data_IF_866152719672
#
_entry.id   IF_866152719672
#
_cell.length_a   1.000
_cell.length_b   1.000
_cell.length_c   1.000
_cell.angle_alpha   90.00
_cell.angle_beta   90.00
_cell.angle_gamma   90.00
#
_symmetry.space_group_name_H-M   'P 1'
#
loop_
_entity.id
_entity.type
_entity.pdbx_description
1 polymer ?
#
# COMPACT_ATOMS: atom_id res chain seq x y z
N UNK A 1 28.42 -23.19 49.02
CA UNK A 1 27.84 -22.61 50.05
C UNK A 1 28.28 -21.23 49.29
N UNK A 2 27.29 -20.58 49.22
CA UNK A 2 27.16 -19.22 48.39
C UNK A 2 25.80 -18.46 49.03
N UNK A 3 25.73 -17.72 50.08
CA UNK A 3 24.83 -16.70 50.71
C UNK A 3 23.78 -16.02 50.27
N UNK A 4 22.64 -16.51 50.48
CA UNK A 4 21.28 -15.29 50.42
C UNK A 4 21.56 -14.31 50.89
N UNK A 5 21.66 -13.08 50.38
CA UNK A 5 21.46 -11.37 50.92
C UNK A 5 19.45 -11.21 50.77
N UNK A 6 18.95 -11.31 51.59
CA UNK A 6 17.67 -10.44 51.60
C UNK A 6 17.57 -9.48 51.58
N UNK A 7 17.14 -8.81 50.90
CA UNK A 7 16.78 -6.92 50.96
C UNK A 7 15.49 -7.09 50.83
N UNK A 8 14.90 -6.28 52.08
CA UNK A 8 13.02 -5.94 52.88
C UNK A 8 13.10 -4.44 51.87
N UNK A 9 12.16 -4.86 51.35
CA UNK A 9 10.59 -3.67 51.93
C UNK A 9 11.10 -2.06 51.17
N UNK A 10 10.07 -1.95 50.48
CA UNK A 10 9.44 -0.26 49.51
C UNK A 10 8.17 -0.36 49.75
N UNK A 11 7.59 0.35 50.27
CA UNK A 11 5.92 0.85 50.68
C UNK A 11 5.19 0.85 49.64
N UNK A 12 3.54 0.08 49.57
CA UNK A 12 2.37 0.80 48.40
C UNK A 12 2.56 1.99 49.17
N UNK A 13 2.46 2.40 48.33
CA UNK A 13 1.78 4.09 48.14
C UNK A 13 0.78 4.74 47.15
N UNK A 14 -0.14 5.00 47.46
CA UNK A 14 -1.65 4.86 47.35
C UNK A 14 -2.18 5.55 45.66
N UNK A 15 -2.22 4.95 44.54
CA UNK A 15 -2.53 5.82 43.39
C UNK A 15 -4.27 6.39 43.58
N UNK A 16 -4.00 7.56 44.03
CA UNK A 16 -5.28 8.72 44.01
C UNK A 16 -6.05 8.44 42.44
N UNK A 17 -7.33 8.00 42.57
CA UNK A 17 -8.45 7.77 41.31
C UNK A 17 -8.55 9.04 41.00
N UNK A 18 -7.33 9.74 39.45
CA UNK A 18 -7.83 11.03 38.60
C UNK A 18 -9.06 10.33 37.30
N UNK A 19 -10.25 11.70 38.30
CA UNK A 19 -11.15 11.61 36.97
C UNK A 19 -11.09 12.54 35.98
N UNK A 20 -10.86 11.45 35.01
CA UNK A 20 -10.53 12.16 33.50
C UNK A 20 -11.74 12.77 32.72
N UNK A 21 -11.54 14.10 33.19
CA UNK A 21 -12.71 14.99 32.07
C UNK A 21 -12.49 14.66 30.76
N UNK A 22 -13.93 14.56 30.66
CA UNK A 22 -13.79 14.52 28.56
C UNK A 22 -13.76 15.97 28.57
N UNK A 23 -12.70 15.98 27.62
CA UNK A 23 -12.26 17.01 26.56
C UNK A 23 -12.97 17.47 25.76
N UNK A 24 -14.20 18.51 26.16
CA UNK A 24 -15.02 18.68 24.79
C UNK A 24 -13.54 19.33 23.77
N UNK A 25 -13.63 18.73 22.77
CA UNK A 25 -13.18 19.32 21.49
C UNK A 25 -14.19 20.41 20.90
N UNK A 26 -13.67 21.41 20.94
CA UNK A 26 -14.06 22.84 20.05
C UNK A 26 -13.99 22.28 18.85
N UNK A 27 -14.84 21.70 17.76
CA UNK A 27 -15.34 22.22 16.39
C UNK A 27 -15.48 23.27 16.34
N UNK A 28 -14.68 24.65 16.48
CA UNK A 28 -15.35 25.76 15.49
C UNK A 28 -15.32 25.88 14.41
N UNK A 29 -16.96 25.80 14.28
CA UNK A 29 -17.39 26.22 12.76
C UNK A 29 -16.26 27.38 11.99
N UNK A 30 -15.44 26.95 11.56
CA UNK A 30 -14.59 27.52 10.22
C UNK A 30 -15.88 27.45 9.51
N UNK A 31 -16.48 28.93 8.85
CA UNK A 31 -17.04 29.51 7.79
C UNK A 31 -16.30 28.74 6.61
N UNK A 32 -16.72 27.79 5.66
CA UNK A 32 -16.02 27.09 4.36
C UNK A 32 -16.39 28.36 3.46
N UNK A 33 -15.35 28.94 3.46
CA UNK A 33 -15.54 29.71 2.21
C UNK A 33 -15.52 29.04 0.83
N UNK A 34 -16.37 29.25 0.08
CA UNK A 34 -16.91 28.52 -1.10
C UNK A 34 -15.52 28.30 -2.05
N UNK A 35 -15.02 26.88 -2.25
CA UNK A 35 -14.03 26.94 -3.02
C UNK A 35 -14.83 26.15 -4.53
N UNK A 36 -14.68 27.52 -5.40
CA UNK A 36 -15.26 27.22 -6.55
C UNK A 36 -14.49 26.15 -7.44
N UNK A 37 -15.11 24.92 -7.17
CA UNK A 37 -14.33 23.46 -7.72
C UNK A 37 -14.59 24.10 -9.55
N UNK A 38 -13.21 23.15 -9.83
CA UNK A 38 -13.33 23.80 -11.13
C UNK A 38 -14.01 22.73 -11.97
N UNK A 39 -15.05 23.04 -12.92
CA UNK A 39 -15.70 22.45 -13.30
C UNK A 39 -15.01 21.36 -14.90
N UNK A 40 -15.05 20.00 -14.03
CA UNK A 40 -15.04 18.68 -14.81
C UNK A 40 -15.57 18.77 -15.36
N UNK A 41 -14.66 19.23 -17.37
CA UNK A 41 -15.26 19.08 -18.18
C UNK A 41 -14.62 17.64 -18.70
N UNK A 42 -15.88 17.30 -19.09
CA UNK A 42 -15.71 15.81 -19.51
C UNK A 42 -14.87 16.05 -20.31
N UNK A 43 -13.38 15.54 -20.56
CA UNK A 43 -12.74 15.00 -21.47
C UNK A 43 -13.01 13.78 -21.78
N UNK A 44 -13.36 13.10 -22.77
CA UNK A 44 -12.80 11.71 -23.00
C UNK A 44 -12.38 10.78 -22.48
N UNK A 45 -12.37 9.81 -21.75
CA UNK A 45 -11.55 8.77 -21.61
C UNK A 45 -9.82 8.65 -21.95
N UNK A 46 -9.04 9.49 -22.07
CA UNK A 46 -7.65 9.03 -21.74
C UNK A 46 -7.63 7.99 -21.25
N UNK A 47 -6.83 6.91 -21.83
CA UNK A 47 -6.51 5.95 -21.36
C UNK A 47 -5.36 6.15 -20.21
N UNK A 48 -6.01 6.69 -18.61
CA UNK A 48 -5.38 6.75 -17.90
C UNK A 48 -4.42 5.50 -17.78
N UNK A 49 -2.99 6.09 -17.92
CA UNK A 49 -1.51 5.28 -17.62
C UNK A 49 -1.66 4.78 -16.30
N UNK A 50 -1.42 3.24 -16.20
CA UNK A 50 -1.67 2.04 -15.29
C UNK A 50 -0.53 2.77 -14.17
N UNK A 51 -0.61 2.77 -12.65
CA UNK A 51 0.25 2.82 -11.77
C UNK A 51 0.34 2.03 -10.87
N UNK A 52 1.56 1.74 -10.78
CA UNK A 52 2.46 0.70 -10.09
C UNK A 52 3.25 1.50 -8.70
N UNK A 53 2.73 1.18 -7.28
CA UNK A 53 3.10 1.88 -6.61
C UNK A 53 4.13 0.34 -5.98
N UNK A 54 5.38 0.99 -5.71
CA UNK A 54 6.03 -0.46 -4.77
C UNK A 54 6.47 0.14 -3.81
N UNK A 55 6.58 -0.73 -2.19
CA UNK A 55 7.17 -0.54 -1.52
C UNK A 55 8.77 -0.58 -1.24
N UNK A 56 9.32 0.75 -1.29
CA UNK A 56 10.42 0.64 -1.12
C UNK A 56 11.59 0.27 0.51
N UNK A 57 10.93 0.40 1.61
CA UNK A 57 10.81 -0.22 2.69
C UNK A 57 10.69 -1.72 3.19
N UNK A 58 10.34 -2.45 2.43
CA UNK A 58 9.81 -3.80 2.08
C UNK A 58 11.55 -4.73 2.16
N UNK A 59 11.28 -5.68 3.05
CA UNK A 59 12.07 -6.49 3.13
C UNK A 59 11.33 -8.22 3.27
N UNK A 60 12.28 -9.44 3.18
CA UNK A 60 11.32 -10.40 3.34
C UNK A 60 11.45 -10.91 4.79
N UNK A 61 10.70 -11.29 5.35
CA UNK A 61 10.45 -11.80 6.59
C UNK A 61 11.60 -12.45 7.15
N UNK A 62 12.21 -12.26 8.61
CA UNK A 62 13.35 -12.86 8.72
C UNK A 62 14.85 -12.99 8.30
N UNK A 63 14.87 -12.09 7.28
CA UNK A 63 16.23 -11.11 6.58
C UNK A 63 16.82 -10.41 7.19
N UNK A 64 18.15 -10.34 7.17
CA UNK A 64 19.01 -8.98 7.88
C UNK A 64 18.40 -8.11 7.31
N UNK A 65 18.80 -6.70 7.68
CA UNK A 65 19.09 -5.78 7.13
C UNK A 65 20.16 -5.37 6.28
N UNK A 66 19.48 -4.80 4.89
CA UNK A 66 20.49 -4.81 4.18
C UNK A 66 20.19 -2.84 3.16
N UNK A 67 20.97 -2.62 2.67
CA UNK A 67 21.31 -1.49 1.99
C UNK A 67 21.87 -1.72 0.44
N UNK A 68 21.21 -1.46 -0.34
CA UNK A 68 20.02 -1.16 -0.86
C UNK A 68 18.28 -2.62 0.24
N UNK A 69 17.45 -1.98 0.40
CA UNK A 69 16.49 -2.49 0.66
C UNK A 69 16.09 -3.30 -0.35
N UNK A 70 15.30 -5.03 -0.19
CA UNK A 70 14.89 -5.71 -1.29
C UNK A 70 13.87 -4.69 -2.10
N UNK A 71 12.91 -4.18 -1.39
CA UNK A 71 11.64 -3.12 -1.73
C UNK A 71 12.37 -2.22 -2.94
N UNK A 72 13.19 -1.65 -2.21
CA UNK A 72 14.16 -0.65 -3.24
C UNK A 72 14.63 -1.47 -4.77
N UNK A 73 15.50 -2.41 -4.52
CA UNK A 73 15.64 -3.13 -5.72
C UNK A 73 14.45 -3.73 -6.53
N UNK A 74 13.06 -3.91 -6.21
CA UNK A 74 11.99 -4.24 -6.99
C UNK A 74 11.43 -2.81 -7.63
N UNK A 75 11.70 -2.06 -6.78
CA UNK A 75 11.38 -0.51 -7.29
C UNK A 75 12.23 -0.57 -8.25
N UNK A 76 13.26 -0.46 -8.45
CA UNK A 76 14.11 0.13 -9.68
C UNK A 76 14.39 -1.09 -10.91
N UNK A 77 13.95 -2.43 -10.70
CA UNK A 77 13.64 -3.22 -11.61
C UNK A 77 12.21 -2.74 -12.00
N UNK A 78 10.95 -2.33 -11.05
CA UNK A 78 10.12 -2.36 -12.23
C UNK A 78 10.07 -1.16 -12.83
N UNK A 79 10.78 -0.10 -12.50
CA UNK A 79 11.14 1.25 -13.26
C UNK A 79 11.42 1.27 -14.88
N UNK A 80 13.09 -0.02 -14.45
CA UNK A 80 13.26 -0.36 -15.50
C UNK A 80 13.05 -1.27 -16.79
N UNK A 81 11.52 -1.78 -16.13
CA UNK A 81 10.90 -2.94 -17.15
C UNK A 81 9.74 -1.83 -17.52
N UNK A 82 9.26 -0.37 -17.04
CA UNK A 82 8.30 0.10 -17.02
C UNK A 82 8.76 1.16 -18.09
N UNK A 83 10.16 1.31 -18.66
CA UNK A 83 10.26 2.29 -20.21
C UNK A 83 9.76 1.76 -20.95
N UNK A 84 9.46 2.93 -21.89
CA UNK A 84 8.60 2.79 -23.22
C UNK A 84 6.92 1.80 -23.02
N UNK A 85 6.50 1.13 -21.64
CA UNK A 85 5.90 0.84 -21.68
C UNK A 85 4.40 1.93 -21.20
N UNK A 86 4.37 2.79 -21.17
CA UNK A 86 3.20 3.50 -20.83
C UNK A 86 2.34 3.30 -19.44
N UNK A 87 3.61 2.56 -18.41
CA UNK A 87 3.23 2.34 -16.94
C UNK A 87 3.52 2.95 -16.09
N UNK A 88 3.05 4.11 -15.21
CA UNK A 88 4.17 5.00 -13.81
C UNK A 88 4.59 4.01 -12.55
N UNK A 89 5.45 4.35 -12.90
CA UNK A 89 5.77 3.78 -11.34
C UNK A 89 6.14 4.47 -10.45
N UNK A 90 5.32 4.56 -8.93
CA UNK A 90 5.57 5.37 -7.83
C UNK A 90 6.40 4.54 -6.90
N UNK A 91 7.58 4.84 -5.94
CA UNK A 91 7.94 4.21 -4.97
C UNK A 91 7.34 4.78 -3.98
N UNK A 92 7.11 4.42 -2.99
CA UNK A 92 6.46 4.62 -1.69
C UNK A 92 6.75 4.07 -0.20
N UNK A 93 6.53 4.69 0.66
CA UNK A 93 7.53 3.97 1.64
C UNK A 93 7.06 3.22 2.38
N UNK A 94 5.57 3.09 2.44
CA UNK A 94 4.76 1.89 2.92
C UNK A 94 3.51 1.35 2.15
N UNK A 95 3.14 0.51 2.59
CA UNK A 95 2.08 -0.06 1.84
C UNK A 95 1.31 -1.03 2.90
N UNK A 96 1.96 -1.19 4.44
CA UNK A 96 1.26 -2.00 5.69
C UNK A 96 1.28 -3.33 5.53
N UNK A 97 2.09 -4.02 4.74
CA UNK A 97 2.43 -5.43 4.22
C UNK A 97 3.41 -6.15 4.57
N UNK A 98 4.14 -5.85 5.89
CA UNK A 98 5.52 -6.35 6.09
C UNK A 98 5.59 -7.49 6.24
N UNK A 99 4.22 -8.54 6.72
CA UNK A 99 4.26 -9.77 7.15
C UNK A 99 4.13 -10.71 5.56
N UNK A 100 4.07 -10.27 4.40
CA UNK A 100 3.75 -10.76 3.11
C UNK A 100 4.93 -9.84 2.26
N UNK A 101 6.14 -8.67 2.67
CA UNK A 101 7.06 -8.18 1.72
C UNK A 101 7.74 -8.93 0.91
N UNK A 102 7.98 -8.59 -0.39
CA UNK A 102 8.05 -7.20 -0.85
C UNK A 102 6.54 -7.01 -1.40
N UNK A 103 6.14 -6.11 -1.42
CA UNK A 103 4.54 -5.43 -1.78
C UNK A 103 4.74 -4.47 -2.76
N UNK A 104 3.74 -4.71 -3.58
CA UNK A 104 3.10 -3.83 -4.39
C UNK A 104 1.68 -2.97 -4.39
N UNK A 105 1.14 -2.52 -5.24
CA UNK A 105 -0.16 -2.27 -5.65
C UNK A 105 -0.18 -1.76 -7.27
N UNK A 106 -1.31 -2.08 -8.02
CA UNK A 106 -1.24 -1.69 -9.45
C UNK A 106 -3.10 -1.07 -9.24
N UNK A 107 -2.93 0.13 -10.17
CA UNK A 107 -4.08 0.98 -10.28
C UNK A 107 -4.24 1.20 -11.59
N UNK A 108 -5.76 0.68 -11.92
CA UNK A 108 -5.51 2.15 -13.46
C UNK A 108 -7.34 2.75 -13.19
N UNK A 109 -7.34 3.87 -13.94
CA UNK A 109 -8.80 4.67 -13.11
C UNK A 109 -9.90 3.76 -13.95
N UNK A 110 -10.84 4.03 -13.00
CA UNK A 110 -11.80 3.21 -13.62
C UNK A 110 -12.01 1.57 -13.06
N UNK A 111 -10.57 1.14 -12.52
CA UNK A 111 -10.56 -0.56 -12.74
C UNK A 111 -10.12 -0.96 -11.18
N UNK A 112 -9.80 -1.93 -10.75
CA UNK A 112 -10.03 -2.61 -9.54
C UNK A 112 -8.65 -2.28 -8.94
N UNK A 113 -8.52 -1.85 -8.03
CA UNK A 113 -6.99 -1.75 -7.65
C UNK A 113 -6.74 -3.01 -6.79
N UNK A 114 -5.23 -3.67 -7.13
CA UNK A 114 -4.68 -4.62 -7.57
C UNK A 114 -3.47 -4.54 -6.00
N UNK A 115 -3.57 -5.30 -4.62
CA UNK A 115 -2.38 -5.47 -3.77
C UNK A 115 -1.27 -6.69 -3.86
N UNK A 116 -0.35 -6.91 -3.92
CA UNK A 116 0.45 -8.01 -4.35
C UNK A 116 1.66 -7.68 -3.27
N UNK A 117 2.00 -9.16 -2.54
CA UNK A 117 3.05 -9.28 -1.51
C UNK A 117 3.86 -10.75 -1.79
N UNK A 118 4.84 -10.91 -1.06
CA UNK A 118 5.51 -12.12 -1.07
C UNK A 118 6.15 -11.89 -2.69
N UNK A 119 6.73 -11.02 -3.11
CA UNK A 119 7.07 -10.62 -4.25
C UNK A 119 8.17 -10.65 -4.47
N UNK A 120 9.78 -10.99 -5.32
CA UNK A 120 10.86 -10.92 -5.37
C UNK A 120 11.18 -9.63 -6.28
N UNK A 121 12.73 -9.55 -5.63
CA UNK A 121 13.44 -7.60 -6.46
C UNK A 121 13.50 -7.96 -7.77
N UNK A 122 12.95 -9.42 -8.27
CA UNK A 122 13.33 -9.62 -9.95
C UNK A 122 11.78 -9.54 -10.67
N UNK A 123 10.52 -9.47 -9.73
CA UNK A 123 9.60 -9.03 -10.40
C UNK A 123 8.64 -7.85 -10.83
N UNK A 124 9.65 -7.30 -11.47
CA UNK A 124 9.29 -5.66 -12.12
C UNK A 124 8.74 -5.92 -13.42
N UNK A 125 9.67 -6.78 -14.19
CA UNK A 125 8.78 -6.95 -15.39
C UNK A 125 7.45 -7.72 -15.35
N UNK A 126 7.00 -8.28 -13.98
CA UNK A 126 5.64 -8.78 -13.94
C UNK A 126 4.86 -8.25 -13.36
N UNK A 127 5.49 -6.98 -12.41
CA UNK A 127 4.63 -6.11 -12.52
C UNK A 127 4.24 -5.34 -13.53
N UNK A 128 4.69 -4.84 -14.31
CA UNK A 128 4.87 -4.10 -15.80
C UNK A 128 3.64 -4.89 -16.90
N UNK A 129 3.94 -6.11 -16.84
CA UNK A 129 2.81 -6.90 -17.61
C UNK A 129 1.75 -7.11 -17.10
N UNK A 130 1.74 -6.91 -15.49
CA UNK A 130 0.13 -7.03 -14.88
C UNK A 130 -0.81 -5.53 -14.89
N UNK A 131 0.13 -4.59 -14.91
CA UNK A 131 -0.37 -3.29 -15.04
C UNK A 131 -0.44 -3.38 -16.22
N UNK A 132 0.07 -3.30 -17.47
CA UNK A 132 -0.91 -3.39 -18.88
C UNK A 132 -1.79 -4.04 -19.21
N UNK A 133 -2.18 -5.75 -18.40
CA UNK A 133 -3.15 -6.59 -18.10
C UNK A 133 -4.19 -5.82 -17.80
N UNK A 134 -4.24 -4.91 -16.81
CA UNK A 134 -5.49 -4.36 -16.02
C UNK A 134 -5.74 -2.99 -16.96
N UNK A 135 -4.54 -2.18 -17.74
CA UNK A 135 -4.88 -0.91 -18.55
C UNK A 135 -5.82 -1.71 -19.91
N UNK A 136 -5.68 -2.98 -20.31
CA UNK A 136 -6.24 -3.33 -21.57
C UNK A 136 -7.84 -3.61 -20.77
N UNK A 137 -8.24 -4.04 -19.48
CA UNK A 137 -9.20 -4.73 -19.22
C UNK A 137 -10.34 -3.87 -19.36
N UNK A 138 -11.27 -4.70 -20.27
CA UNK A 138 -12.36 -3.49 -20.96
C UNK A 138 -13.80 -3.68 -19.43
N UNK A 139 -13.55 -4.74 -18.43
CA UNK A 139 -14.47 -4.52 -17.11
C UNK A 139 -13.15 -4.00 -15.85
N UNK A 140 -12.59 -3.69 -16.02
CA UNK A 140 -11.36 -3.22 -15.05
C UNK A 140 -10.98 -4.35 -14.34
N UNK A 141 -11.04 -5.77 -14.58
CA UNK A 141 -10.83 -6.62 -14.29
C UNK A 141 -9.87 -7.14 -14.70
N UNK A 142 -7.96 -7.30 -13.76
CA UNK A 142 -7.62 -8.00 -14.14
C UNK A 142 -7.66 -9.62 -14.77
N UNK A 143 -7.17 -9.73 -15.76
CA UNK A 143 -7.66 -11.05 -15.94
C UNK A 143 -6.58 -12.53 -15.83
N UNK A 144 -7.36 -13.43 -15.36
CA UNK A 144 -6.60 -14.50 -14.62
C UNK A 144 -5.57 -15.09 -15.83
N UNK A 145 -5.72 -15.32 -17.16
CA UNK A 145 -5.36 -15.65 -18.08
C UNK A 145 -4.02 -14.78 -18.86
N UNK A 146 -3.12 -15.54 -18.48
CA UNK A 146 -1.74 -14.50 -18.94
C UNK A 146 -1.49 -13.59 -17.66
N UNK A 147 -2.34 -13.29 -16.84
CA UNK A 147 -1.25 -13.38 -15.49
C UNK A 147 0.01 -13.86 -14.99
N UNK A 148 1.22 -12.69 -15.09
CA UNK A 148 1.99 -13.46 -14.73
C UNK A 148 2.00 -14.53 -13.12
N UNK A 149 2.87 -15.13 -12.75
CA UNK A 149 2.55 -16.54 -11.64
C UNK A 149 3.26 -15.58 -10.62
N UNK A 150 4.21 -14.83 -10.29
CA UNK A 150 4.23 -14.21 -8.89
C UNK A 150 3.39 -13.28 -8.62
N UNK A 151 2.19 -12.99 -9.93
CA UNK A 151 0.81 -11.79 -9.27
C UNK A 151 -0.50 -12.70 -8.96
N UNK A 152 -0.08 -14.06 -9.68
CA UNK A 152 -1.04 -15.01 -9.06
C UNK A 152 -0.79 -15.62 -7.91
N UNK A 153 -0.16 -15.89 -6.98
CA UNK A 153 0.01 -16.77 -5.84
C UNK A 153 0.46 -14.87 -5.06
N UNK A 154 0.64 -13.75 -5.30
CA UNK A 154 1.24 -12.72 -4.62
C UNK A 154 -0.22 -11.87 -4.45
N UNK A 155 -1.32 -12.40 -4.69
CA UNK A 155 -2.25 -11.73 -4.41
C UNK A 155 -2.90 -11.17 -3.27
N UNK A 156 -2.74 -10.34 -2.51
CA UNK A 156 -3.44 -10.25 -1.21
C UNK A 156 -4.49 -9.52 -1.34
N UNK A 157 -5.10 -8.20 -2.09
CA UNK A 157 -6.27 -7.88 -1.84
C UNK A 157 -6.97 -7.45 -3.67
N UNK A 158 -8.11 -7.41 -3.51
CA UNK A 158 -8.35 -6.17 -4.79
C UNK A 158 -9.28 -5.23 -4.18
N UNK A 159 -9.36 -4.04 -4.23
CA UNK A 159 -10.52 -3.19 -4.01
C UNK A 159 -11.18 -2.08 -5.26
N UNK A 160 -12.37 -2.31 -5.09
CA UNK A 160 -13.50 -2.15 -6.29
C UNK A 160 -12.77 -0.22 -6.57
N UNK A 161 -13.62 0.42 -7.93
CA UNK A 161 -13.52 1.12 -7.92
C UNK A 161 -14.21 1.98 -7.13
N UNK A 162 -13.85 3.79 -6.49
CA UNK A 162 -14.83 4.55 -5.98
C UNK A 162 -16.07 4.40 -6.60
N UNK A 163 -16.71 4.25 -7.47
CA UNK A 163 -17.71 4.67 -8.37
C UNK A 163 -17.90 3.03 -8.52
N UNK A 164 -17.98 2.26 -7.63
CA UNK A 164 -18.31 0.97 -8.06
C UNK A 164 -19.77 0.97 -7.32
N UNK A 165 -20.79 0.45 -8.13
CA UNK A 165 -22.33 0.05 -8.12
C UNK A 165 -22.14 -1.87 -7.72
N UNK A 166 -22.66 -2.19 -6.81
CA UNK A 166 -23.05 -3.42 -6.64
C UNK A 166 -24.13 -4.18 -7.48
N UNK A 167 -24.00 -5.08 -8.12
CA UNK A 167 -25.11 -5.67 -9.23
C UNK A 167 -25.78 -6.60 -8.62
N UNK A 168 -27.32 -6.14 -7.61
CA UNK A 168 -28.28 -6.73 -7.63
C UNK A 168 -28.58 -8.47 -8.43
#
# INVERSE_FOLDING_TARGET
MIRFVAGRGASAEAIRSGTRGRGDCPCGAARVTSIQQPSVTDTAAANEAAVIYVCITCRHLGEPESDPRPGALLAAATVDAAEGSGVVVRPVRCLANCTRGLSAAVRCNGSWTYVFGGLDAACGAALVAGARLLAGAADGIMPWRGRPEPLKRGLIARMPPVNFEEME
#
